data_IF_123819605475
#
_entry.id   IF_123819605475
#
_cell.length_a   1.000
_cell.length_b   1.000
_cell.length_c   1.000
_cell.angle_alpha   90.00
_cell.angle_beta   90.00
_cell.angle_gamma   90.00
#
_symmetry.space_group_name_H-M   'P 1'
#
loop_
_entity.id
_entity.type
_entity.pdbx_description
1 polymer ?
#
# COMPACT_ATOMS: atom_id res chain seq x y z
N UNK A 1 30.90 -9.08 38.24
CA UNK A 1 29.46 -8.91 37.50
C UNK A 1 29.82 -8.33 35.97
N UNK A 2 29.27 -8.69 34.97
CA UNK A 2 29.40 -8.48 33.56
C UNK A 2 28.35 -7.43 33.48
N UNK A 3 28.51 -5.94 32.89
CA UNK A 3 27.79 -4.97 33.02
C UNK A 3 26.63 -5.62 32.07
N UNK A 4 25.25 -5.62 32.25
CA UNK A 4 23.88 -6.07 32.08
C UNK A 4 24.04 -5.01 30.36
N UNK A 5 23.91 -5.19 29.43
CA UNK A 5 24.21 -4.66 28.10
C UNK A 5 22.81 -4.08 27.96
N UNK A 6 22.35 -2.72 27.94
CA UNK A 6 21.26 -2.53 27.82
C UNK A 6 20.93 -3.31 25.98
N UNK A 7 19.95 -3.09 26.17
CA UNK A 7 19.48 -3.85 24.60
C UNK A 7 20.08 -2.62 23.64
N UNK A 8 20.32 -2.59 22.65
CA UNK A 8 20.30 -1.57 21.53
C UNK A 8 18.79 -1.38 20.78
N UNK A 9 18.65 -0.07 20.78
CA UNK A 9 17.26 -0.01 19.95
C UNK A 9 17.23 -0.19 18.75
N UNK A 10 16.59 -0.83 18.08
CA UNK A 10 15.99 -0.98 16.69
C UNK A 10 15.76 0.13 16.10
N UNK A 11 17.21 0.47 15.09
CA UNK A 11 17.60 1.83 14.08
C UNK A 11 16.50 1.20 12.96
N UNK A 12 15.73 2.01 12.61
CA UNK A 12 14.73 1.86 11.27
C UNK A 12 15.18 3.09 10.56
N UNK A 13 15.32 2.47 9.64
CA UNK A 13 15.04 3.85 8.21
C UNK A 13 13.21 4.09 7.67
N UNK A 14 13.32 4.98 7.79
CA UNK A 14 11.87 5.16 6.77
C UNK A 14 12.16 6.12 5.76
N UNK A 15 11.44 5.90 4.47
CA UNK A 15 11.77 6.29 3.51
C UNK A 15 10.45 6.54 2.33
N UNK A 16 10.42 7.92 2.34
CA UNK A 16 8.87 8.06 1.67
C UNK A 16 9.20 9.56 0.46
N UNK A 17 8.36 10.12 -0.05
CA UNK A 17 8.23 11.47 -0.36
C UNK A 17 7.16 11.84 1.22
N UNK A 18 7.61 13.30 1.43
CA UNK A 18 6.90 13.22 2.84
C UNK A 18 6.04 14.53 2.82
N UNK A 19 5.95 15.21 1.40
CA UNK A 19 4.73 16.21 0.78
C UNK A 19 3.66 15.78 0.83
N UNK A 20 2.80 16.11 1.97
CA UNK A 20 1.49 15.91 2.21
C UNK A 20 0.65 16.59 1.20
N UNK A 21 0.92 16.95 0.38
CA UNK A 21 0.32 18.29 -1.04
C UNK A 21 0.67 17.03 -2.25
N UNK A 22 1.57 16.43 -2.79
CA UNK A 22 2.01 15.18 -3.53
C UNK A 22 1.22 14.45 -3.25
N UNK A 23 1.17 13.65 -1.80
CA UNK A 23 1.08 12.17 -1.71
C UNK A 23 0.29 11.84 -0.03
N UNK A 24 -0.83 11.12 -0.23
CA UNK A 24 -1.16 10.94 1.25
C UNK A 24 0.08 10.02 1.77
N UNK A 25 0.47 9.39 1.08
CA UNK A 25 0.93 7.98 1.63
C UNK A 25 1.93 8.39 3.14
N UNK A 26 3.14 9.21 3.22
CA UNK A 26 3.66 9.97 4.52
C UNK A 26 2.86 9.95 5.53
N UNK A 27 1.93 10.78 4.86
CA UNK A 27 0.44 11.49 6.13
C UNK A 27 0.00 10.54 6.73
N UNK A 28 -0.87 9.15 6.02
CA UNK A 28 -1.04 8.27 6.60
C UNK A 28 -0.42 8.10 7.48
N UNK A 29 0.83 6.87 6.92
CA UNK A 29 1.99 6.45 7.74
C UNK A 29 2.46 7.56 9.05
N UNK A 30 3.02 8.59 8.59
CA UNK A 30 3.29 9.34 10.25
C UNK A 30 1.81 9.95 11.01
N UNK A 31 0.50 9.47 11.15
CA UNK A 31 -0.45 9.58 11.66
C UNK A 31 -0.61 8.36 12.27
N UNK A 32 -0.28 7.10 11.72
CA UNK A 32 0.10 5.75 12.01
C UNK A 32 0.93 5.45 13.12
N UNK A 33 1.95 6.26 13.10
CA UNK A 33 3.12 5.83 13.99
C UNK A 33 2.19 6.87 15.35
N UNK A 34 2.36 8.39 15.08
CA UNK A 34 1.80 8.98 16.46
C UNK A 34 0.84 8.30 17.05
N UNK A 35 0.01 7.29 16.49
CA UNK A 35 -0.69 6.22 17.33
C UNK A 35 -0.73 5.30 17.78
N UNK A 36 0.70 4.88 16.75
CA UNK A 36 1.26 3.58 17.19
C UNK A 36 2.55 3.74 18.36
N UNK A 37 2.65 4.55 18.47
CA UNK A 37 3.72 5.28 19.79
C UNK A 37 3.30 5.15 20.95
N UNK A 38 1.33 5.31 20.97
CA UNK A 38 0.88 5.48 22.38
C UNK A 38 0.25 4.50 22.78
N UNK A 39 0.09 3.47 21.96
CA UNK A 39 -0.63 2.13 21.78
C UNK A 39 -0.15 0.84 21.90
N UNK A 40 0.85 0.82 20.93
CA UNK A 40 1.82 -0.21 20.79
C UNK A 40 2.67 -0.26 21.68
N UNK A 41 2.86 -1.16 22.84
CA UNK A 41 3.95 -1.17 23.76
C UNK A 41 5.10 -1.55 22.91
N UNK A 42 6.25 -1.16 23.07
CA UNK A 42 7.91 -1.27 22.44
C UNK A 42 8.58 -0.94 21.52
N UNK A 43 7.35 -0.40 21.07
CA UNK A 43 7.97 0.71 20.08
C UNK A 43 8.78 2.29 20.25
N UNK A 44 8.89 2.06 21.71
CA UNK A 44 9.86 3.24 22.38
C UNK A 44 11.51 2.88 22.13
N UNK A 45 11.38 1.84 21.65
CA UNK A 45 12.75 1.21 21.45
C UNK A 45 13.40 1.16 20.14
N UNK A 46 12.68 2.03 18.99
CA UNK A 46 12.77 1.84 17.29
C UNK A 46 13.20 3.09 17.67
N UNK A 47 14.53 3.40 17.09
CA UNK A 47 15.15 4.78 16.45
C UNK A 47 14.68 5.20 15.37
N UNK A 48 14.49 6.44 14.22
CA UNK A 48 13.63 6.10 13.31
C UNK A 48 14.55 7.69 12.92
N UNK A 49 15.20 6.69 11.53
CA UNK A 49 16.17 7.74 10.52
C UNK A 49 14.91 8.07 9.25
N UNK A 50 14.73 9.47 9.43
CA UNK A 50 13.69 9.84 7.94
C UNK A 50 14.38 10.34 6.84
N UNK A 51 14.37 9.51 5.65
CA UNK A 51 15.21 9.99 4.80
C UNK A 51 13.52 10.43 3.18
N UNK A 52 13.69 11.65 2.88
CA UNK A 52 12.78 11.73 1.62
C UNK A 52 13.15 11.16 0.26
N UNK A 53 12.48 10.34 -0.29
CA UNK A 53 12.75 9.88 -1.69
C UNK A 53 12.16 10.56 -3.06
N UNK A 54 11.14 11.31 -2.62
CA UNK A 54 10.04 12.53 -3.76
C UNK A 54 9.83 11.02 -4.61
N UNK A 55 9.20 9.77 -4.47
CA UNK A 55 8.29 9.19 -4.81
C UNK A 55 8.93 8.38 -6.09
N UNK A 56 10.74 8.98 -6.06
CA UNK A 56 11.58 8.90 -7.61
C UNK A 56 11.90 7.51 -7.41
N UNK A 57 12.09 6.60 -8.68
CA UNK A 57 13.56 5.89 -8.75
C UNK A 57 14.87 6.18 -8.11
N UNK A 58 15.36 7.85 -8.59
CA UNK A 58 16.95 7.85 -9.00
C UNK A 58 16.95 8.30 -7.35
N UNK A 59 16.28 8.66 -6.69
CA UNK A 59 16.41 9.14 -5.62
C UNK A 59 15.79 8.74 -4.56
N UNK A 60 15.33 7.49 -4.49
CA UNK A 60 15.24 6.20 -4.10
C UNK A 60 16.44 5.57 -3.46
N UNK A 61 17.38 5.19 -4.81
CA UNK A 61 18.49 4.79 -5.03
C UNK A 61 20.13 5.28 -4.44
N UNK A 62 19.47 6.54 -4.37
CA UNK A 62 20.46 7.77 -3.45
C UNK A 62 19.85 7.02 -1.41
N UNK A 63 18.49 7.28 -1.44
CA UNK A 63 18.51 7.05 0.30
C UNK A 63 19.00 5.88 0.56
N UNK A 64 18.76 4.95 -0.77
CA UNK A 64 18.81 3.20 -0.03
C UNK A 64 20.50 3.37 0.57
N UNK A 65 21.83 3.99 -0.37
CA UNK A 65 23.12 4.28 0.03
C UNK A 65 23.15 5.09 0.89
N UNK A 66 22.09 6.25 1.45
CA UNK A 66 22.17 6.79 2.62
C UNK A 66 22.04 5.63 3.93
N UNK A 67 21.07 5.05 3.81
CA UNK A 67 20.53 4.63 4.67
C UNK A 67 21.43 3.16 5.25
N UNK A 68 21.99 2.88 4.07
CA UNK A 68 23.07 1.66 4.50
C UNK A 68 24.48 2.41 5.35
N UNK A 69 25.00 3.55 4.79
CA UNK A 69 25.52 4.09 5.12
C UNK A 69 25.39 4.79 6.67
N UNK A 70 24.36 4.88 7.10
CA UNK A 70 23.27 5.30 8.29
C UNK A 70 23.89 4.13 9.13
N UNK A 71 23.97 3.09 8.37
CA UNK A 71 23.91 1.48 9.41
C UNK A 71 22.70 1.25 9.95
N UNK A 72 21.52 1.60 9.08
CA UNK A 72 20.36 1.46 10.05
C UNK A 72 20.02 -0.11 9.98
N UNK A 73 19.33 -0.85 11.09
CA UNK A 73 19.15 -2.47 11.10
C UNK A 73 17.90 -3.08 9.89
N UNK A 74 17.08 -2.15 9.39
CA UNK A 74 16.14 -2.77 8.84
C UNK A 74 15.54 -1.01 8.23
N UNK A 75 14.71 -1.26 6.73
CA UNK A 75 13.98 -0.04 6.42
C UNK A 75 12.73 -0.11 6.12
N UNK A 76 11.67 0.72 6.62
CA UNK A 76 10.33 0.75 6.27
C UNK A 76 9.99 1.62 5.00
N UNK A 77 8.89 1.98 4.11
CA UNK A 77 9.15 2.04 3.00
C UNK A 77 10.14 1.32 1.55
N UNK A 78 9.95 2.20 0.47
CA UNK A 78 9.80 3.10 0.25
C UNK A 78 8.49 2.81 -0.22
N UNK A 79 7.43 3.82 -0.30
CA UNK A 79 6.02 3.89 -0.84
C UNK A 79 5.32 3.96 -1.72
N UNK A 80 6.14 4.43 -3.04
CA UNK A 80 6.02 4.25 -4.37
C UNK A 80 7.18 3.24 -4.45
N UNK A 81 6.34 2.24 -5.40
CA UNK A 81 6.79 0.85 -6.28
C UNK A 81 8.16 1.63 -7.00
N UNK A 82 8.22 2.88 -7.44
CA UNK A 82 9.19 3.16 -8.25
C UNK A 82 10.54 3.33 -7.74
N UNK A 83 10.25 3.75 -6.34
CA UNK A 83 11.68 3.92 -5.38
C UNK A 83 11.80 2.80 -4.28
N UNK A 84 10.64 1.81 -4.61
CA UNK A 84 11.09 0.36 -3.68
C UNK A 84 12.20 -0.25 -4.47
N UNK A 85 11.80 -0.70 -5.70
CA UNK A 85 12.36 -1.05 -6.88
C UNK A 85 13.60 -1.18 -6.73
N UNK A 86 14.27 0.25 -7.08
CA UNK A 86 15.23 0.94 -7.25
C UNK A 86 16.45 0.60 -6.22
N UNK A 87 15.96 0.68 -4.90
CA UNK A 87 16.44 0.90 -3.70
C UNK A 87 16.60 -0.64 -3.44
N UNK A 88 15.41 -1.89 -3.60
CA UNK A 88 15.30 -2.97 -3.17
C UNK A 88 17.04 -4.18 -3.19
N UNK A 89 17.26 -3.62 -4.15
CA UNK A 89 18.87 -4.59 -4.69
C UNK A 89 19.56 -4.14 -3.90
N UNK A 90 20.09 -2.93 -3.73
CA UNK A 90 20.66 -2.22 -3.12
C UNK A 90 20.90 -2.49 -1.24
N UNK A 91 19.77 -2.40 -0.34
CA UNK A 91 19.22 -3.21 0.31
C UNK A 91 19.49 -4.62 0.53
N UNK A 92 19.14 -5.60 -0.27
CA UNK A 92 19.38 -7.26 -0.68
C UNK A 92 20.60 -7.11 -0.44
N UNK A 93 21.66 -6.10 -1.08
CA UNK A 93 23.43 -6.34 -1.66
C UNK A 93 23.93 -5.86 0.27
N UNK A 94 23.56 -5.50 1.11
CA UNK A 94 23.47 -4.81 2.28
C UNK A 94 23.27 -5.51 3.38
N UNK A 95 22.61 -6.86 2.89
CA UNK A 95 21.56 -8.12 3.92
C UNK A 95 20.35 -7.16 5.19
N UNK A 96 19.52 -5.69 4.51
CA UNK A 96 19.20 -5.06 4.97
C UNK A 96 17.41 -5.43 4.57
N UNK A 97 16.60 -5.83 5.64
CA UNK A 97 15.10 -5.87 5.34
C UNK A 97 14.57 -4.43 5.12
N UNK A 98 13.71 -4.35 4.01
CA UNK A 98 12.36 -3.49 3.21
C UNK A 98 11.18 -4.65 3.50
N UNK A 99 10.57 -3.51 4.43
CA UNK A 99 9.36 -3.38 4.43
C UNK A 99 8.52 -2.21 4.18
N UNK A 100 7.37 -2.87 3.01
CA UNK A 100 6.95 -1.89 2.44
C UNK A 100 5.37 -1.55 2.94
N UNK A 101 5.09 -0.61 3.40
CA UNK A 101 3.41 -0.67 3.43
C UNK A 101 2.02 -0.58 2.55
N UNK A 102 2.88 0.28 1.16
CA UNK A 102 2.29 0.47 0.14
C UNK A 102 2.63 -0.05 -1.45
N UNK A 103 3.90 -0.38 -1.58
CA UNK A 103 4.31 -0.43 -2.82
C UNK A 103 3.92 -1.88 -3.87
N UNK A 104 2.91 -1.94 -4.00
CA UNK A 104 2.25 -2.92 -4.85
C UNK A 104 2.92 -3.92 -6.43
N UNK A 105 4.48 -3.00 -6.87
CA UNK A 105 4.30 -3.69 -7.87
C UNK A 105 5.20 -5.09 -7.73
N UNK A 106 4.70 -5.98 -8.62
CA UNK A 106 4.88 -7.52 -8.33
C UNK A 106 6.39 -7.90 -8.45
N UNK A 107 7.50 -7.42 -9.40
CA UNK A 107 8.76 -7.75 -9.43
C UNK A 107 9.61 -7.32 -7.77
N UNK A 108 9.20 -6.67 -7.06
CA UNK A 108 9.49 -6.15 -6.12
C UNK A 108 10.22 -7.29 -4.46
N UNK A 109 9.26 -8.36 -4.88
CA UNK A 109 8.78 -9.89 -3.81
C UNK A 109 9.64 -10.66 -4.88
N UNK A 110 9.38 -10.62 -5.93
CA UNK A 110 9.46 -11.73 -6.79
C UNK A 110 11.50 -12.01 -7.19
N UNK A 111 11.84 -10.89 -7.13
CA UNK A 111 13.01 -10.27 -7.67
C UNK A 111 13.53 -10.03 -6.23
N UNK A 112 13.12 -9.76 -5.45
CA UNK A 112 14.07 -9.27 -3.94
C UNK A 112 13.56 -9.96 -2.71
N UNK A 113 14.11 -10.92 -2.17
CA UNK A 113 14.03 -12.02 -1.01
C UNK A 113 13.94 -10.99 0.17
N UNK A 114 14.40 -9.99 0.31
CA UNK A 114 14.48 -9.08 1.63
C UNK A 114 13.24 -8.44 1.56
N UNK A 115 12.45 -8.56 0.67
CA UNK A 115 11.15 -7.13 0.85
C UNK A 115 10.48 -8.25 1.59
N UNK A 116 9.26 -7.50 1.92
CA UNK A 116 8.59 -7.79 2.73
C UNK A 116 7.42 -6.99 3.09
N UNK A 117 6.33 -7.33 2.11
CA UNK A 117 5.09 -6.63 1.51
C UNK A 117 3.94 -6.40 2.51
N UNK A 118 3.17 -5.86 3.44
CA UNK A 118 2.47 -5.90 4.06
C UNK A 118 0.96 -5.43 3.32
N UNK A 119 0.64 -4.68 1.98
CA UNK A 119 -0.15 -4.49 1.22
C UNK A 119 -0.24 -5.42 0.20
N UNK A 120 -1.53 -5.56 -0.50
CA UNK A 120 -1.65 -6.65 -1.87
C UNK A 120 -0.68 -6.48 -3.03
N UNK A 121 -0.43 -7.31 -3.34
CA UNK A 121 0.30 -7.17 -4.57
C UNK A 121 -0.59 -7.05 -6.29
N UNK A 122 0.15 -6.59 -6.71
CA UNK A 122 -0.28 -6.06 -8.42
C UNK A 122 -1.29 -7.34 -8.83
N UNK A 123 -0.41 -8.55 -9.06
CA UNK A 123 -1.14 -9.87 -8.95
C UNK A 123 -2.59 -10.60 -8.48
N UNK A 124 -2.66 -9.86 -7.04
CA UNK A 124 -3.80 -9.89 -6.25
C UNK A 124 -4.87 -9.16 -6.36
N UNK A 125 -4.20 -7.64 -6.72
CA UNK A 125 -5.26 -6.68 -7.32
C UNK A 125 -6.15 -7.30 -8.75
N UNK A 126 -4.85 -6.98 -9.07
CA UNK A 126 -6.03 -7.71 -10.88
C UNK A 126 -6.47 -8.88 -10.77
N UNK A 127 -6.14 -10.26 -9.90
CA UNK A 127 -7.00 -11.21 -10.16
C UNK A 127 -8.44 -10.67 -9.18
N UNK A 128 -8.76 -9.72 -7.89
CA UNK A 128 -9.64 -9.64 -7.51
C UNK A 128 -10.42 -8.87 -8.15
N UNK A 129 -10.24 -7.79 -9.24
CA UNK A 129 -10.78 -6.65 -10.08
C UNK A 129 -11.33 -7.70 -10.92
N UNK A 130 -11.02 -8.58 -11.94
CA UNK A 130 -11.13 -9.75 -12.85
C UNK A 130 -12.48 -10.38 -11.95
N UNK A 131 -12.18 -11.05 -11.00
CA UNK A 131 -12.95 -11.90 -10.17
C UNK A 131 -14.52 -10.64 -10.18
N UNK A 132 -14.10 -9.54 -9.39
CA UNK A 132 -15.23 -8.46 -9.50
C UNK A 132 -15.89 -8.18 -10.68
N UNK A 133 -15.20 -7.66 -11.99
CA UNK A 133 -15.84 -7.80 -12.94
C UNK A 133 -16.89 -8.95 -13.70
N UNK A 134 -16.20 -9.83 -13.17
CA UNK A 134 -16.73 -11.23 -13.28
C UNK A 134 -18.43 -11.14 -12.74
N UNK A 135 -18.76 -10.76 -11.22
CA UNK A 135 -19.74 -10.77 -10.90
C UNK A 135 -20.87 -9.77 -11.36
N UNK A 136 -20.28 -8.21 -12.06
CA UNK A 136 -20.56 -7.29 -12.80
C UNK A 136 -21.18 -8.10 -14.28
N UNK A 137 -20.91 -9.20 -15.31
CA UNK A 137 -21.04 -10.12 -16.30
C UNK A 137 -19.86 -8.76 -17.37
N UNK A 138 -19.22 -8.49 -16.62
CA UNK A 138 -18.53 -7.19 -17.40
C UNK A 138 -17.26 -8.41 -18.17
N UNK A 139 -17.68 -8.45 -19.77
CA UNK A 139 -16.83 -9.04 -20.37
C UNK A 139 -15.96 -8.87 -21.93
N UNK A 140 -15.77 -7.53 -21.33
CA UNK A 140 -15.19 -6.67 -22.68
C UNK A 140 -14.61 -5.54 -21.85
N UNK A 141 -13.04 -5.21 -21.37
CA UNK A 141 -12.68 -4.24 -21.05
C UNK A 141 -11.41 -3.40 -21.46
N UNK A 142 -11.59 -2.18 -21.73
CA UNK A 142 -10.34 -1.47 -22.12
C UNK A 142 -9.74 -1.19 -20.68
N UNK A 143 -8.17 -1.33 -21.24
CA UNK A 143 -6.96 -0.79 -19.48
C UNK A 143 -6.25 0.02 -20.07
N UNK A 144 -6.21 0.88 -19.89
CA UNK A 144 -5.40 2.35 -19.83
C UNK A 144 -4.21 2.58 -18.56
N UNK A 145 -3.24 2.73 -18.83
CA UNK A 145 -2.27 3.11 -18.00
C UNK A 145 -1.80 5.06 -17.95
N UNK A 146 -0.99 5.36 -16.56
CA UNK A 146 -0.57 6.92 -17.10
C UNK A 146 1.07 6.08 -17.22
N UNK A 147 1.94 7.08 -17.41
CA UNK A 147 3.72 6.94 -17.76
C UNK A 147 4.08 6.18 -16.81
N UNK A 148 3.88 5.82 -15.39
CA UNK A 148 4.55 5.57 -14.39
C UNK A 148 5.23 4.07 -14.41
N UNK A 149 6.49 3.54 -13.87
CA UNK A 149 5.99 2.20 -13.87
C UNK A 149 5.74 1.28 -13.58
N UNK A 150 4.96 1.75 -12.06
CA UNK A 150 3.84 1.14 -11.56
C UNK A 150 2.27 1.21 -12.54
N UNK A 151 1.93 2.06 -12.86
CA UNK A 151 1.00 2.31 -13.99
C UNK A 151 1.04 1.34 -15.13
N UNK A 152 2.20 1.45 -15.54
CA UNK A 152 2.45 0.32 -16.89
C UNK A 152 2.39 -1.17 -16.00
N UNK A 153 3.09 -1.58 -15.09
CA UNK A 153 3.30 -2.85 -14.79
C UNK A 153 2.32 -3.43 -14.11
N UNK A 154 0.80 -2.24 -13.48
CA UNK A 154 -0.50 -3.23 -13.13
C UNK A 154 -0.91 -2.98 -14.20
N UNK A 155 -1.43 -2.45 -14.92
CA UNK A 155 -1.95 -2.53 -16.46
C UNK A 155 -1.19 -4.12 -17.41
N UNK A 156 0.07 -4.23 -16.96
CA UNK A 156 0.25 -5.48 -17.66
C UNK A 156 -0.26 -6.81 -17.10
N UNK A 157 -0.50 -6.53 -15.33
CA UNK A 157 -0.71 -7.58 -14.64
C UNK A 157 -2.56 -7.76 -14.54
N UNK A 158 -3.21 -6.68 -15.25
CA UNK A 158 -4.67 -6.65 -15.40
C UNK A 158 -4.79 -7.29 -16.51
N UNK A 159 -4.27 -7.19 -17.38
CA UNK A 159 -4.19 -7.78 -19.11
C UNK A 159 -3.78 -9.17 -19.11
N UNK A 160 -3.22 -9.67 -18.39
CA UNK A 160 -2.65 -10.77 -18.14
C UNK A 160 -3.87 -11.66 -17.20
N UNK A 161 -4.15 -11.07 -16.41
CA UNK A 161 -5.21 -11.84 -15.56
C UNK A 161 -6.61 -11.69 -16.15
N UNK A 162 -6.61 -10.82 -17.01
CA UNK A 162 -8.26 -10.56 -17.93
C UNK A 162 -8.00 -11.54 -18.74
N UNK A 163 -7.28 -11.96 -19.38
CA UNK A 163 -6.54 -13.12 -20.83
C UNK A 163 -7.00 -14.55 -19.64
N UNK A 164 -6.47 -14.89 -18.29
CA UNK A 164 -6.62 -15.73 -17.57
C UNK A 164 -8.18 -16.19 -17.02
N UNK A 165 -9.17 -14.87 -17.09
CA UNK A 165 -10.30 -15.45 -16.48
C UNK A 165 -11.45 -15.29 -17.70
N UNK A 166 -10.64 -15.15 -19.08
CA UNK A 166 -11.65 -14.96 -20.66
C UNK A 166 -12.32 -13.70 -20.33
N UNK A 167 -11.79 -12.28 -19.65
CA UNK A 167 -12.29 -11.16 -20.23
C UNK A 167 -12.13 -11.07 -21.60
N UNK A 168 -12.34 -10.44 -22.36
CA UNK A 168 -11.79 -9.72 -23.63
C UNK A 168 -11.30 -8.73 -23.32
N UNK A 169 -10.08 -8.59 -23.80
CA UNK A 169 -9.14 -6.81 -23.54
C UNK A 169 -10.07 -6.34 -25.19
N UNK A 170 -10.46 -4.82 -25.00
CA UNK A 170 -10.50 -4.24 -26.27
C UNK A 170 -9.66 -3.27 -26.20
N UNK A 171 -9.11 -2.93 -27.97
CA UNK A 171 -8.37 -1.57 -28.13
C UNK A 171 -8.73 -0.58 -28.11
N UNK A 172 -9.86 -0.18 -28.50
CA UNK A 172 -10.72 1.42 -28.21
C UNK A 172 -11.69 1.42 -26.59
N UNK A 173 -12.39 2.37 -26.20
CA UNK A 173 -13.62 2.30 -25.29
C UNK A 173 -13.92 2.35 -25.35
N UNK A 174 -14.71 2.48 -26.95
CA UNK A 174 -15.91 2.06 -27.56
C UNK A 174 -16.56 0.76 -27.49
N UNK A 175 -15.79 -0.26 -27.45
CA UNK A 175 -15.66 -0.89 -27.37
C UNK A 175 -15.97 -2.29 -26.27
N UNK A 176 -15.62 -1.33 -25.10
CA UNK A 176 -15.71 -2.02 -23.43
C UNK A 176 -16.78 -1.52 -23.63
N UNK A 177 -17.22 -2.58 -22.38
CA UNK A 177 -18.38 -2.52 -21.24
C UNK A 177 -17.99 -1.54 -19.83
N UNK A 178 -16.62 -1.72 -19.49
CA UNK A 178 -15.78 -0.83 -18.61
C UNK A 178 -14.80 -0.60 -19.20
N UNK A 179 -14.22 0.46 -18.76
CA UNK A 179 -12.32 1.23 -18.63
C UNK A 179 -12.18 0.86 -17.17
N UNK A 180 -10.64 0.54 -17.40
CA UNK A 180 -9.92 0.33 -16.49
C UNK A 180 -8.72 1.36 -16.41
N UNK A 181 -8.31 2.01 -15.60
CA UNK A 181 -7.10 2.93 -15.61
C UNK A 181 -6.19 3.09 -14.40
N UNK A 182 -4.93 2.41 -14.87
CA UNK A 182 -3.86 1.83 -14.26
C UNK A 182 -3.36 3.16 -13.51
N UNK A 183 -2.88 3.69 -12.81
CA UNK A 183 -1.86 4.79 -12.40
C UNK A 183 -2.01 5.22 -11.05
N UNK A 184 -1.02 6.63 -10.68
CA UNK A 184 -1.33 7.12 -9.59
C UNK A 184 -2.23 8.02 -9.32
N UNK A 185 -2.62 8.47 -8.31
CA UNK A 185 -3.76 9.34 -7.94
C UNK A 185 -4.10 10.71 -8.60
N UNK A 186 -3.22 11.34 -8.65
CA UNK A 186 -2.80 12.48 -9.95
C UNK A 186 -3.58 12.19 -11.47
N UNK A 187 -2.92 11.18 -11.80
CA UNK A 187 -3.14 10.98 -13.17
C UNK A 187 -4.72 10.16 -13.34
N UNK A 188 -4.71 9.51 -12.26
CA UNK A 188 -6.17 8.87 -12.54
C UNK A 188 -7.36 10.05 -12.26
N UNK A 189 -7.38 10.74 -11.40
CA UNK A 189 -8.04 11.99 -11.18
C UNK A 189 -8.41 12.97 -12.66
N UNK A 190 -6.92 13.26 -13.06
CA UNK A 190 -7.26 14.08 -14.07
C UNK A 190 -7.70 12.95 -15.35
N UNK A 191 -7.69 11.66 -15.79
CA UNK A 191 -8.03 11.09 -16.23
C UNK A 191 -9.80 10.49 -16.29
N UNK A 192 -9.98 10.76 -15.16
CA UNK A 192 -11.25 10.44 -14.70
C UNK A 192 -12.18 12.05 -14.86
N UNK A 193 -11.50 13.12 -14.77
CA UNK A 193 -12.01 14.55 -15.16
C UNK A 193 -12.49 14.64 -17.04
N UNK A 194 -11.12 13.99 -17.21
CA UNK A 194 -11.07 14.41 -18.80
C UNK A 194 -12.18 13.59 -19.58
N UNK A 195 -12.52 12.34 -19.31
CA UNK A 195 -13.19 11.50 -19.67
C UNK A 195 -15.16 12.22 -19.73
N UNK A 196 -15.06 13.04 -18.44
CA UNK A 196 -16.34 13.66 -17.94
C UNK A 196 -16.42 14.82 -18.53
N UNK A 197 -15.76 15.39 -19.00
CA UNK A 197 -15.74 16.68 -19.29
C UNK A 197 -15.96 16.55 -21.14
N UNK A 198 -15.48 14.78 -21.95
CA UNK A 198 -15.79 14.52 -22.52
C UNK A 198 -16.96 13.59 -23.12
N UNK A 199 -18.33 13.20 -21.96
CA UNK A 199 -19.17 13.39 -22.22
C UNK A 199 -19.35 11.62 -21.87
N UNK A 200 -18.46 11.16 -21.68
CA UNK A 200 -18.31 9.50 -21.00
C UNK A 200 -19.73 8.69 -20.63
N UNK A 201 -20.37 8.12 -20.10
CA UNK A 201 -20.76 7.57 -19.08
C UNK A 201 -20.59 6.31 -18.70
N UNK A 202 -19.49 5.57 -19.21
CA UNK A 202 -19.22 4.66 -19.28
C UNK A 202 -19.04 4.26 -18.06
N UNK A 203 -18.72 3.09 -17.36
CA UNK A 203 -18.09 2.42 -16.33
C UNK A 203 -17.13 2.67 -16.27
N UNK A 204 -16.15 3.16 -14.99
CA UNK A 204 -14.69 3.41 -14.97
C UNK A 204 -14.54 2.53 -13.71
N UNK A 205 -13.38 1.85 -13.81
CA UNK A 205 -12.58 1.14 -12.31
C UNK A 205 -11.32 1.92 -12.67
N UNK A 206 -10.95 3.03 -11.20
CA UNK A 206 -9.65 3.96 -11.12
C UNK A 206 -9.21 2.41 -9.71
N UNK A 207 -7.67 2.01 -10.25
CA UNK A 207 -6.63 1.42 -9.09
C UNK A 207 -6.47 1.52 -7.99
N UNK A 208 -5.07 1.61 -6.99
CA UNK A 208 -5.28 1.37 -5.64
C UNK A 208 -4.55 2.77 -5.32
N UNK A 209 -4.06 3.95 -5.81
CA UNK A 209 -3.60 4.76 -5.60
C UNK A 209 -4.75 5.75 -5.78
N UNK A 210 -5.82 5.21 -6.39
CA UNK A 210 -6.70 6.68 -6.07
C UNK A 210 -8.06 6.23 -5.58
N UNK A 211 -7.70 5.30 -4.22
CA UNK A 211 -8.59 5.12 -2.88
C UNK A 211 -7.89 5.84 -2.13
N UNK A 212 -7.91 7.44 -2.03
CA UNK A 212 -8.15 8.26 -1.59
C UNK A 212 -9.11 9.66 -1.43
N UNK A 213 -9.78 10.13 -0.14
CA UNK A 213 -10.47 11.45 -0.12
C UNK A 213 -10.24 12.30 -1.31
N UNK A 214 -8.89 12.19 -1.43
CA UNK A 214 -8.25 12.97 -2.90
C UNK A 214 -8.63 13.00 -4.24
N UNK A 215 -8.89 11.80 -4.42
CA UNK A 215 -9.97 11.78 -5.72
C UNK A 215 -11.13 12.81 -6.06
N UNK A 216 -11.69 13.09 -4.82
CA UNK A 216 -12.59 14.08 -5.15
C UNK A 216 -14.03 13.34 -4.83
N UNK A 217 -15.07 14.19 -5.44
CA UNK A 217 -16.59 13.88 -5.01
C UNK A 217 -17.24 14.03 -6.61
N UNK A 218 -18.05 12.71 -6.63
CA UNK A 218 -18.85 12.84 -8.43
C UNK A 218 -20.61 13.38 -7.83
N UNK A 219 -20.82 14.19 -8.70
CA UNK A 219 -22.43 14.88 -9.08
C UNK A 219 -22.99 13.33 -9.06
N UNK A 220 -24.25 13.73 -8.59
CA UNK A 220 -25.29 12.62 -8.70
C UNK A 220 -25.49 11.84 -9.91
N UNK A 221 -25.30 11.81 -11.26
CA UNK A 221 -25.25 11.81 -12.39
C UNK A 221 -24.02 11.03 -12.96
N UNK A 222 -22.60 10.84 -12.19
CA UNK A 222 -21.44 9.69 -11.96
C UNK A 222 -21.79 8.99 -11.31
N UNK A 223 -22.60 8.05 -11.63
CA UNK A 223 -23.01 6.46 -10.63
C UNK A 223 -21.82 5.13 -11.06
N UNK A 224 -21.42 5.31 -12.04
CA UNK A 224 -20.43 4.66 -12.26
C UNK A 224 -19.32 4.15 -12.25
N UNK A 225 -18.23 5.43 -11.63
CA UNK A 225 -16.75 5.20 -11.17
C UNK A 225 -16.64 4.23 -10.03
N UNK A 226 -15.68 3.53 -10.10
CA UNK A 226 -15.13 2.64 -9.00
C UNK A 226 -13.81 2.91 -8.92
N UNK A 227 -13.49 2.64 -7.33
CA UNK A 227 -11.87 2.40 -7.06
C UNK A 227 -11.58 1.00 -6.65
N UNK A 228 -10.68 0.34 -7.04
CA UNK A 228 -10.05 -1.62 -6.62
C UNK A 228 -8.62 -0.77 -6.19
N UNK A 229 -8.94 -1.07 -4.38
CA UNK A 229 -7.52 -1.08 -3.78
C UNK A 229 -7.58 -1.33 -2.56
N UNK A 230 -6.53 -1.28 -1.62
CA UNK A 230 -6.60 -2.17 -0.25
C UNK A 230 -6.95 -0.35 0.63
N UNK A 231 -7.37 -0.91 1.68
CA UNK A 231 -8.42 -0.11 3.12
C UNK A 231 -8.96 -0.52 3.43
N UNK A 232 -9.31 -0.21 4.71
CA UNK A 232 -10.98 -0.12 5.29
C UNK A 232 -11.82 0.09 4.53
N UNK A 233 -12.88 -0.26 3.95
CA UNK A 233 -14.03 0.43 3.28
C UNK A 233 -14.87 0.60 3.81
N UNK A 234 -14.81 2.15 4.58
CA UNK A 234 -15.74 2.93 4.79
C UNK A 234 -15.42 3.18 6.73
N UNK A 235 -15.99 3.75 7.00
CA UNK A 235 -16.36 3.34 9.09
C UNK A 235 -16.75 2.01 8.68
N UNK A 236 -15.96 0.68 8.74
CA UNK A 236 -15.93 -0.39 9.26
C UNK A 236 -17.34 -0.46 10.20
N UNK A 237 -18.64 -1.47 9.95
CA UNK A 237 -19.18 -1.96 11.51
C UNK A 237 -17.94 -3.16 11.02
N UNK A 238 -16.71 -2.94 11.56
CA UNK A 238 -16.14 -4.02 12.30
C UNK A 238 -16.90 -5.34 12.62
N UNK A 239 -17.01 -5.91 11.85
CA UNK A 239 -17.77 -6.98 11.87
C UNK A 239 -18.39 -7.34 13.27
N UNK A 240 -19.03 -7.16 13.95
CA UNK A 240 -19.27 -7.26 15.36
C UNK A 240 -18.24 -7.02 16.29
N UNK A 241 -16.85 -6.53 15.99
CA UNK A 241 -15.78 -6.38 16.78
C UNK A 241 -15.95 -4.50 17.45
N UNK A 242 -15.58 -4.58 18.73
CA UNK A 242 -15.47 -3.29 18.89
C UNK A 242 -14.45 -2.30 18.31
N UNK A 243 -14.38 -0.89 18.01
CA UNK A 243 -13.43 -0.02 17.29
C UNK A 243 -12.05 -0.13 17.97
N UNK A 244 -11.28 -0.71 17.28
CA UNK A 244 -9.64 -0.57 17.69
C UNK A 244 -9.63 0.10 18.36
N UNK A 245 -9.13 0.43 19.38
CA UNK A 245 -8.04 1.49 20.58
C UNK A 245 -7.40 2.61 19.33
N UNK A 246 -7.11 1.82 18.89
CA UNK A 246 -5.82 2.97 17.86
C UNK A 246 -6.77 3.59 16.61
N UNK A 247 -8.09 3.02 16.06
CA UNK A 247 -8.92 3.50 15.18
C UNK A 247 -9.65 4.98 15.93
N UNK A 248 -9.80 4.42 16.87
CA UNK A 248 -10.49 5.71 18.32
C UNK A 248 -9.61 6.80 18.72
N UNK A 249 -8.41 6.39 19.08
CA UNK A 249 -7.08 7.07 19.03
C UNK A 249 -6.61 7.89 17.91
N UNK A 250 -6.75 7.73 16.45
CA UNK A 250 -7.11 8.38 15.41
C UNK A 250 -7.73 9.23 15.45
N UNK A 251 -9.11 9.13 15.13
CA UNK A 251 -10.10 9.78 15.08
C UNK A 251 -9.98 11.02 16.38
N UNK A 252 -9.52 10.97 17.19
CA UNK A 252 -9.71 11.82 18.61
C UNK A 252 -7.74 12.65 18.12
N UNK A 253 -7.14 12.06 17.61
CA UNK A 253 -5.82 12.63 17.95
C UNK A 253 -5.98 13.88 16.07
N UNK A 254 -6.82 13.17 15.22
CA UNK A 254 -6.97 13.69 13.95
C UNK A 254 -8.22 14.44 13.43
N UNK A 255 -9.05 13.82 14.48
CA UNK A 255 -10.65 14.97 14.06
C UNK A 255 -11.03 13.93 12.53
N UNK A 256 -10.06 12.75 12.15
CA UNK A 256 -11.02 12.08 10.67
C UNK A 256 -10.41 11.07 10.94
N UNK A 257 -11.05 9.71 10.26
CA UNK A 257 -10.99 8.22 10.47
C UNK A 257 -9.95 8.23 9.60
N UNK A 258 -9.41 6.77 10.09
CA UNK A 258 -8.01 6.40 9.23
C UNK A 258 -7.76 6.23 7.43
N UNK A 259 -7.04 6.72 7.22
CA UNK A 259 -7.03 6.53 5.73
C UNK A 259 -6.55 5.18 4.70
N UNK A 260 -6.37 4.78 3.99
CA UNK A 260 -5.51 3.96 2.76
C UNK A 260 -3.94 3.87 3.64
N UNK A 261 -3.78 2.18 3.41
CA UNK A 261 -2.50 2.26 4.03
C UNK A 261 -1.94 2.43 5.73
N UNK A 262 -3.61 2.86 6.50
CA UNK A 262 -3.11 2.88 7.76
C UNK A 262 -3.15 1.54 8.42
N UNK A 263 -4.09 0.81 8.06
CA UNK A 263 -4.01 -0.83 9.01
C UNK A 263 -2.74 -1.49 8.35
N UNK A 264 -2.16 -1.37 7.29
CA UNK A 264 -0.77 -2.25 6.84
C UNK A 264 0.26 -1.36 7.62
N UNK A 265 0.58 -0.21 7.64
CA UNK A 265 1.24 0.50 9.15
C UNK A 265 0.95 0.39 10.33
N UNK A 266 0.32 -0.22 10.70
CA UNK A 266 -0.31 -0.61 12.28
C UNK A 266 0.25 -1.88 12.35
N UNK A 267 0.23 -3.00 11.13
CA UNK A 267 0.82 -4.35 11.29
C UNK A 267 2.01 -4.42 11.53
N UNK A 268 2.73 -3.33 10.44
CA UNK A 268 3.93 -3.31 10.49
C UNK A 268 4.88 -2.91 11.90
N UNK A 269 4.16 -1.56 12.49
CA UNK A 269 4.70 -1.29 13.70
C UNK A 269 4.55 -2.28 14.95
N UNK A 270 3.54 -3.23 14.52
CA UNK A 270 3.71 -3.99 15.53
C UNK A 270 4.80 -5.08 15.16
N UNK A 271 4.78 -5.53 14.41
CA UNK A 271 6.30 -6.21 13.90
C UNK A 271 7.16 -5.50 14.22
N UNK A 272 7.58 -4.40 14.46
CA UNK A 272 8.47 -3.46 14.34
C UNK A 272 8.62 -3.61 15.99
N UNK A 273 7.83 -3.60 16.88
CA UNK A 273 7.73 -3.50 18.06
C UNK A 273 8.38 -4.94 18.34
N UNK A 274 8.07 -5.90 17.96
CA UNK A 274 8.48 -7.54 18.54
C UNK A 274 9.46 -7.63 18.01
N UNK A 275 10.20 -6.83 16.85
CA UNK A 275 11.23 -6.62 16.63
C UNK A 275 12.42 -6.33 17.70
N UNK A 276 12.20 -5.45 18.18
CA UNK A 276 12.96 -4.20 18.77
C UNK A 276 12.95 -4.65 20.41
N UNK A 277 11.67 -5.72 20.75
CA UNK A 277 12.24 -5.95 21.83
C UNK A 277 12.51 -8.09 21.85
N UNK A 278 12.77 -8.15 20.67
CA UNK A 278 13.65 -9.41 20.54
C UNK A 278 14.72 -9.69 20.45
N UNK A 279 15.41 -11.06 20.53
CA UNK A 279 17.10 -10.93 21.16
C UNK A 279 17.50 -11.45 19.71
N UNK A 280 17.01 -10.72 18.42
CA UNK A 280 17.70 -10.96 17.17
C UNK A 280 18.74 -9.74 16.72
N UNK A 281 19.72 -10.16 16.11
CA UNK A 281 20.47 -9.24 16.11
C UNK A 281 20.09 -9.02 14.01
N UNK A 282 20.92 -7.38 14.14
CA UNK A 282 20.57 -7.55 12.76
C UNK A 282 20.97 -8.14 11.31
N UNK A 283 21.92 -9.21 11.63
CA UNK A 283 22.20 -10.24 10.70
C UNK A 283 20.70 -11.11 10.57
N UNK A 284 20.13 -11.51 11.65
CA UNK A 284 19.10 -12.06 11.81
C UNK A 284 17.68 -11.87 11.19
N UNK A 285 17.15 -10.77 11.48
CA UNK A 285 15.96 -9.77 10.80
C UNK A 285 15.07 -10.59 9.61
N UNK A 286 16.47 -11.04 8.76
CA UNK A 286 15.92 -11.50 7.39
C UNK A 286 15.05 -12.98 7.62
N UNK A 287 15.70 -13.05 8.74
CA UNK A 287 15.38 -15.04 8.71
C UNK A 287 14.31 -14.84 9.88
N UNK A 288 14.17 -14.00 10.98
CA UNK A 288 13.18 -13.65 11.86
C UNK A 288 11.58 -13.19 11.34
N UNK A 289 11.76 -12.51 9.87
CA UNK A 289 10.41 -12.11 9.49
C UNK A 289 10.36 -13.22 8.34
N UNK A 290 10.84 -13.96 7.52
CA UNK A 290 11.09 -15.48 6.77
C UNK A 290 9.94 -16.55 7.65
N UNK A 291 10.40 -16.25 8.80
CA UNK A 291 10.04 -17.18 9.63
C UNK A 291 9.48 -17.20 10.68
N UNK A 292 8.81 -16.35 11.27
CA UNK A 292 7.95 -15.86 12.55
C UNK A 292 6.49 -15.48 11.70
N UNK A 293 5.23 -15.90 12.83
CA UNK A 293 3.97 -15.80 12.87
C UNK A 293 3.85 -14.57 13.51
N UNK A 294 3.89 -13.44 13.41
CA UNK A 294 3.83 -12.24 14.24
C UNK A 294 2.30 -11.98 14.79
N UNK A 295 1.71 -12.25 16.31
CA UNK A 295 0.35 -12.11 16.50
C UNK A 295 0.33 -10.38 16.94
N UNK A 296 -0.88 -10.09 16.27
CA UNK A 296 -1.07 -8.93 16.29
C UNK A 296 -2.75 -8.22 16.92
N UNK A 297 -3.37 -7.45 17.45
CA UNK A 297 -4.69 -7.14 17.62
C UNK A 297 -5.61 -6.58 16.16
N UNK A 298 -4.90 -6.78 14.77
CA UNK A 298 -5.43 -6.88 13.90
C UNK A 298 -5.25 -7.98 13.20
N UNK A 299 -4.95 -8.93 13.46
CA UNK A 299 -4.92 -10.27 13.39
C UNK A 299 -3.37 -10.90 13.11
N UNK A 300 -2.93 -11.80 12.04
CA UNK A 300 -1.90 -12.62 12.02
C UNK A 300 -1.50 -11.89 11.01
N UNK A 301 0.44 -11.64 11.36
CA UNK A 301 1.36 -11.39 10.28
C UNK A 301 2.22 -12.34 10.21
N UNK A 302 1.78 -12.82 8.90
CA UNK A 302 3.12 -13.92 7.96
C UNK A 302 3.60 -13.55 7.02
N UNK A 303 5.27 -14.12 6.35
CA UNK A 303 5.23 -14.04 4.71
C UNK A 303 5.43 -14.91 4.14
N UNK A 304 5.00 -14.76 3.18
CA UNK A 304 4.82 -16.25 1.91
C UNK A 304 5.94 -15.40 0.84
N UNK A 305 7.09 -16.00 0.70
CA UNK A 305 7.94 -14.97 -0.37
C UNK A 305 8.08 -13.75 -0.36
N UNK A 306 7.76 -13.34 0.82
CA UNK A 306 7.93 -11.75 0.88
C UNK A 306 6.30 -10.98 1.24
N UNK A 307 5.54 -11.81 0.95
CA UNK A 307 3.66 -11.02 0.42
C UNK A 307 2.99 -11.61 1.97
N UNK A 308 2.97 -10.31 2.73
CA UNK A 308 2.25 -10.44 4.18
C UNK A 308 0.63 -11.73 3.08
N UNK A 309 0.65 -12.73 4.25
CA UNK A 309 -0.61 -13.74 4.11
C UNK A 309 -1.85 -12.67 4.99
N UNK A 310 -3.01 -12.59 4.41
CA UNK A 310 -4.66 -12.46 4.88
C UNK A 310 -4.47 -11.21 4.18
N UNK A 311 -3.77 -10.02 3.22
CA UNK A 311 -3.76 -8.94 2.78
C UNK A 311 -4.70 -8.84 1.62
N UNK A 312 -6.22 -7.93 1.31
CA UNK A 312 -7.21 -7.95 1.08
C UNK A 312 -7.13 -6.78 -0.27
N UNK A 313 -8.37 -6.72 -1.25
CA UNK A 313 -8.79 -5.45 -1.77
C UNK A 313 -10.22 -5.40 -1.37
N UNK A 314 -10.55 -3.80 -1.85
CA UNK A 314 -12.09 -3.52 -1.46
C UNK A 314 -12.17 -2.73 -2.74
N UNK A 315 -13.95 -2.58 -2.84
CA UNK A 315 -14.23 -1.80 -4.11
C UNK A 315 -14.88 -0.76 -4.05
N UNK A 316 -14.84 0.31 -3.91
CA UNK A 316 -15.69 1.72 -3.40
C UNK A 316 -16.44 2.21 -4.72
N UNK A 317 -17.08 3.00 -4.95
CA UNK A 317 -18.44 3.79 -5.57
C UNK A 317 -17.96 5.04 -5.34
N UNK A 318 -17.33 6.01 -6.25
CA UNK A 318 -17.19 7.41 -6.07
C UNK A 318 -18.72 7.98 -6.17
N UNK A 319 -19.04 9.04 -4.93
CA UNK A 319 -20.36 9.52 -4.65
C UNK A 319 -19.97 11.29 -4.60
N UNK A 320 -21.44 11.84 -3.82
CA UNK A 320 -21.54 12.74 -3.41
C UNK A 320 -20.37 13.30 -2.74
N UNK A 321 -20.23 12.42 -1.90
CA UNK A 321 -19.51 12.17 0.02
C UNK A 321 -18.14 11.70 -0.54
N UNK A 322 -17.23 11.46 -1.34
CA UNK A 322 -16.45 10.29 -1.84
C UNK A 322 -16.55 9.20 -2.39
N UNK A 323 -15.59 8.84 -1.61
CA UNK A 323 -15.79 7.10 -1.96
C UNK A 323 -16.47 6.00 -0.58
N UNK A 324 -17.61 5.52 -1.75
CA UNK A 324 -18.20 4.61 -0.44
C UNK A 324 -18.13 3.26 -0.69
N UNK A 325 -17.92 2.31 -0.05
CA UNK A 325 -17.63 0.93 -0.07
C UNK A 325 -18.73 0.43 -0.74
N UNK A 326 -18.41 -0.57 -2.19
CA UNK A 326 -19.50 -1.51 -2.52
C UNK A 326 -19.34 -2.54 -1.39
N UNK A 327 -20.56 -3.03 -0.68
CA UNK A 327 -21.30 -4.00 -0.04
C UNK A 327 -21.50 -5.23 -1.11
N UNK A 328 -21.52 -5.92 -1.63
CA UNK A 328 -22.08 -6.75 -2.81
C UNK A 328 -21.67 -8.10 -2.05
#
# INVERSE_FOLDING_TARGET
MIPLRKPRALRVGVSALFDPDDTPHARTFLRALAVARNCIAGLDRVEWCFLDDGANACRGAEVARQMIAREVDLVVGHFSSDAAVSAAALYRQAGIALLTPAATIDCLTLEHHNAFRFCPSDRQLARDLLAWLQTRQWQAVHIEADDSAHGQALARAIADAARQAGVRQVSTPGQAQVEVFAGRLQASREHWLARREAGSTRPLVLTDDAASPHLGHAQALDRDTYVIGFGIAGPARESGAAPCSATTLHQLLFGALPETYYRESLLMFYVLAVLANGAARKSELLEVLNSTTFSTPLGLVSFDQGECRGTFNSIWKLGEGGLVPVIE
#
